data_IF_373722553462
#
_entry.id   IF_373722553462
#
_cell.length_a   1.000
_cell.length_b   1.000
_cell.length_c   1.000
_cell.angle_alpha   90.00
_cell.angle_beta   90.00
_cell.angle_gamma   90.00
#
_symmetry.space_group_name_H-M   'P 1'
#
loop_
_entity.id
_entity.type
_entity.pdbx_description
1 polymer ?
#
# COMPACT_ATOMS: atom_id res chain seq x y z
N UNK A 1 -24.15 5.70 20.43
CA UNK A 1 -23.97 4.19 19.89
C UNK A 1 -24.86 4.64 18.84
N UNK A 2 -26.30 5.26 18.66
CA UNK A 2 -27.53 5.26 17.35
C UNK A 2 -27.00 6.30 16.31
N UNK A 3 -26.19 7.98 16.83
CA UNK A 3 -26.09 9.13 16.28
C UNK A 3 -24.81 8.25 15.28
N UNK A 4 -23.82 7.32 15.84
CA UNK A 4 -22.99 6.94 14.72
C UNK A 4 -23.45 6.17 13.72
N UNK A 5 -24.38 5.55 13.77
CA UNK A 5 -25.13 4.41 13.14
C UNK A 5 -25.66 5.72 11.87
N UNK A 6 -26.70 6.23 12.53
CA UNK A 6 -26.90 7.26 11.84
C UNK A 6 -26.08 8.23 10.88
N UNK A 7 -24.88 8.25 11.42
CA UNK A 7 -24.21 8.86 10.42
C UNK A 7 -23.43 8.89 9.36
N UNK A 8 -23.01 7.01 9.68
CA UNK A 8 -22.64 6.14 8.89
C UNK A 8 -23.27 5.81 7.29
N UNK A 9 -25.12 5.64 8.08
CA UNK A 9 -25.56 5.76 6.61
C UNK A 9 -26.20 6.70 6.02
N UNK A 10 -25.94 7.60 6.33
CA UNK A 10 -26.10 8.53 5.77
C UNK A 10 -25.31 8.81 4.49
N UNK A 11 -24.01 8.89 5.30
CA UNK A 11 -22.40 8.79 4.18
C UNK A 11 -22.85 7.67 3.18
N UNK A 12 -22.94 6.51 3.43
CA UNK A 12 -22.93 5.37 2.83
C UNK A 12 -24.35 5.94 1.68
N UNK A 13 -25.49 6.57 2.08
CA UNK A 13 -26.14 7.01 1.02
C UNK A 13 -25.82 8.02 0.19
N UNK A 14 -24.91 9.08 0.42
CA UNK A 14 -24.50 9.68 -0.62
C UNK A 14 -22.92 9.22 -1.15
N UNK A 15 -22.40 7.92 -0.75
CA UNK A 15 -21.23 7.36 -1.68
C UNK A 15 -21.57 6.47 -2.32
N UNK A 16 -23.03 5.88 -2.59
CA UNK A 16 -23.74 4.98 -3.20
C UNK A 16 -24.96 5.40 -4.32
N UNK A 17 -25.61 6.52 -3.91
CA UNK A 17 -26.73 7.29 -4.76
C UNK A 17 -26.81 8.97 -4.30
N UNK A 18 -25.31 9.10 -4.41
CA UNK A 18 -25.78 10.88 -5.06
C UNK A 18 -26.24 11.18 -5.94
N UNK A 19 -27.31 12.24 -6.35
CA UNK A 19 -27.71 12.99 -7.21
C UNK A 19 -26.34 13.32 -8.15
N UNK A 20 -26.88 13.58 -9.61
CA UNK A 20 -26.25 13.48 -10.57
C UNK A 20 -25.60 15.33 -10.81
N UNK A 21 -26.26 16.03 -9.62
CA UNK A 21 -25.53 17.13 -9.59
C UNK A 21 -24.50 17.58 -9.03
N UNK A 22 -24.26 16.75 -7.68
CA UNK A 22 -23.17 16.55 -6.80
C UNK A 22 -22.25 15.42 -6.94
N UNK A 23 -22.29 14.33 -8.02
CA UNK A 23 -21.63 13.37 -7.63
C UNK A 23 -20.36 13.69 -8.36
N UNK A 24 -19.97 14.15 -9.65
CA UNK A 24 -18.94 14.63 -9.75
C UNK A 24 -18.05 15.25 -8.65
N UNK A 25 -18.46 15.87 -7.89
CA UNK A 25 -18.02 16.82 -6.56
C UNK A 25 -17.45 15.85 -5.80
N UNK A 26 -18.39 14.85 -5.23
CA UNK A 26 -18.43 13.41 -4.63
C UNK A 26 -16.82 12.85 -5.08
N UNK A 27 -16.86 12.37 -6.14
CA UNK A 27 -15.92 11.36 -6.51
C UNK A 27 -14.43 12.19 -6.55
N UNK A 28 -14.40 13.32 -7.21
CA UNK A 28 -13.25 14.44 -6.94
C UNK A 28 -12.50 14.54 -5.29
N UNK A 29 -14.07 14.36 -4.54
CA UNK A 29 -13.43 14.76 -3.57
C UNK A 29 -12.69 13.31 -2.62
N UNK A 30 -13.46 12.18 -3.21
CA UNK A 30 -13.21 11.02 -2.54
C UNK A 30 -11.77 10.76 -3.56
N UNK A 31 -11.42 10.97 -4.54
CA UNK A 31 -10.14 10.59 -5.27
C UNK A 31 -9.03 11.44 -4.51
N UNK A 32 -9.07 12.67 -4.08
CA UNK A 32 -8.13 13.88 -3.94
C UNK A 32 -7.69 12.97 -2.36
N UNK A 33 -9.02 12.48 -1.43
CA UNK A 33 -8.58 12.14 -0.27
C UNK A 33 -7.84 10.81 -0.51
N UNK A 34 -8.78 9.69 -1.51
CA UNK A 34 -7.43 8.46 -1.37
C UNK A 34 -5.99 8.88 -1.75
N UNK A 35 -5.95 9.71 -2.80
CA UNK A 35 -4.38 10.29 -2.98
C UNK A 35 -3.94 10.97 -2.10
N UNK A 36 -4.49 11.73 -1.16
CA UNK A 36 -3.22 12.41 -0.14
C UNK A 36 -3.18 11.40 0.93
N UNK A 37 -4.33 10.31 1.33
CA UNK A 37 -4.04 8.99 1.78
C UNK A 37 -2.92 7.99 1.57
N UNK A 38 -2.69 8.02 -0.07
CA UNK A 38 -1.82 6.96 -0.19
C UNK A 38 -0.50 7.59 0.12
N UNK A 39 -0.10 8.84 -0.25
CA UNK A 39 0.72 9.94 -0.41
C UNK A 39 1.60 10.12 1.49
N UNK A 40 0.53 9.96 2.11
CA UNK A 40 0.95 9.88 3.67
C UNK A 40 1.56 8.38 4.04
N UNK A 41 0.96 7.16 3.74
CA UNK A 41 1.20 5.71 3.77
C UNK A 41 2.13 5.37 3.12
N UNK A 42 2.52 6.49 1.82
CA UNK A 42 3.87 6.37 1.20
C UNK A 42 5.20 6.43 2.09
N UNK A 43 4.96 7.83 2.36
CA UNK A 43 5.88 8.78 3.13
C UNK A 43 6.51 7.86 4.69
N UNK A 44 5.18 7.30 5.05
CA UNK A 44 5.31 6.94 6.32
C UNK A 44 5.89 5.05 6.16
N UNK A 45 5.45 4.87 4.97
CA UNK A 45 6.33 3.70 4.81
C UNK A 45 7.78 3.66 4.49
N UNK A 46 8.30 4.50 3.93
CA UNK A 46 9.63 4.74 3.49
C UNK A 46 10.19 4.91 4.74
N UNK A 47 9.98 5.77 5.96
CA UNK A 47 10.31 5.79 7.29
C UNK A 47 10.18 4.93 7.90
N UNK A 48 9.37 3.98 7.56
CA UNK A 48 9.48 2.61 8.74
C UNK A 48 10.17 1.79 8.18
N UNK A 49 10.17 1.32 7.06
CA UNK A 49 11.49 0.74 6.15
C UNK A 49 13.21 1.42 6.92
N UNK A 50 13.53 2.45 6.86
CA UNK A 50 14.50 3.29 6.77
C UNK A 50 14.75 2.75 8.62
N UNK A 51 13.72 2.75 9.34
CA UNK A 51 13.36 2.07 10.83
C UNK A 51 14.11 0.92 11.47
N UNK A 52 13.22 -0.26 10.39
CA UNK A 52 13.67 -1.27 9.99
C UNK A 52 14.96 -1.83 10.38
N UNK A 53 15.33 -3.15 11.01
CA UNK A 53 16.69 -3.54 11.83
C UNK A 53 17.64 -3.85 10.12
N UNK A 54 18.54 -3.18 10.08
CA UNK A 54 19.67 -3.26 8.81
C UNK A 54 19.95 -5.11 8.67
N UNK A 55 19.87 -5.84 9.09
CA UNK A 55 20.19 -7.72 9.48
C UNK A 55 18.55 -8.28 8.06
N UNK A 56 17.77 -7.39 8.17
CA UNK A 56 16.52 -7.73 7.07
C UNK A 56 16.78 -7.42 5.92
N UNK A 57 17.87 -5.95 5.53
CA UNK A 57 18.72 -5.58 4.75
C UNK A 57 19.85 -6.45 4.20
N UNK A 58 20.54 -7.28 5.18
CA UNK A 58 21.26 -8.00 4.99
C UNK A 58 21.25 -9.63 4.20
N UNK A 59 19.89 -9.69 4.97
CA UNK A 59 19.43 -11.40 4.74
C UNK A 59 19.34 -11.41 3.32
N UNK A 60 18.51 -10.50 3.03
CA UNK A 60 18.27 -9.97 1.77
C UNK A 60 19.18 -9.95 0.53
N UNK A 61 19.72 -9.60 1.07
CA UNK A 61 21.24 -9.93 0.06
C UNK A 61 22.08 -10.81 -0.32
N UNK A 62 21.99 -11.46 1.01
CA UNK A 62 22.61 -12.85 1.46
C UNK A 62 21.64 -13.86 0.77
N UNK A 63 20.40 -13.45 0.27
CA UNK A 63 19.59 -14.27 -0.22
C UNK A 63 19.81 -14.35 -1.62
N UNK A 64 19.74 -13.27 -2.29
CA UNK A 64 20.13 -12.70 -3.78
C UNK A 64 21.60 -13.50 -3.89
N UNK A 65 22.49 -13.56 -3.28
CA UNK A 65 23.91 -14.23 -3.30
C UNK A 65 23.75 -15.27 -3.46
N UNK A 66 22.86 -16.40 -2.55
CA UNK A 66 22.97 -17.21 -2.13
C UNK A 66 22.08 -18.29 -3.86
N UNK A 67 20.95 -17.06 -3.96
CA UNK A 67 20.63 -17.86 -5.34
C UNK A 67 21.57 -17.52 -6.71
N UNK A 68 22.45 -16.54 -6.96
CA UNK A 68 23.45 -16.64 -7.83
C UNK A 68 24.09 -17.47 -7.64
N UNK A 69 24.66 -18.36 -6.66
CA UNK A 69 25.65 -19.29 -6.21
C UNK A 69 24.84 -20.37 -6.60
N UNK A 70 23.94 -20.88 -6.13
CA UNK A 70 23.42 -21.92 -6.65
C UNK A 70 23.00 -22.11 -7.93
N UNK A 71 22.63 -20.84 -8.77
CA UNK A 71 22.26 -21.10 -10.31
C UNK A 71 24.37 -21.51 -10.87
N UNK A 72 24.97 -21.14 -10.31
CA UNK A 72 26.17 -20.82 -10.89
C UNK A 72 26.85 -22.63 -10.71
N UNK A 73 26.33 -23.16 -9.55
CA UNK A 73 26.82 -24.33 -9.21
C UNK A 73 26.16 -25.42 -10.21
N UNK A 74 24.64 -25.49 -10.60
CA UNK A 74 23.65 -25.92 -11.39
C UNK A 74 24.60 -25.63 -12.22
N UNK A 75 25.25 -24.65 -13.40
CA UNK A 75 25.64 -24.37 -14.32
C UNK A 75 27.27 -24.53 -14.77
N UNK A 76 27.80 -25.72 -13.75
CA UNK A 76 29.04 -26.27 -13.72
C UNK A 76 29.05 -27.35 -14.79
N UNK A 77 30.19 -27.18 -15.65
CA UNK A 77 30.08 -28.68 -16.72
C UNK A 77 30.35 -29.90 -16.09
N UNK A 78 30.20 -30.67 -15.67
CA UNK A 78 30.23 -31.89 -15.07
C UNK A 78 31.60 -32.68 -15.80
N UNK A 79 32.51 -33.14 -14.43
CA UNK A 79 34.10 -33.08 -15.26
C UNK A 79 33.89 -34.82 -15.83
#
# INVERSE_FOLDING_TARGET
>A
MFYLIIAILIISYYLFMAPDSIRNTISMIGMVALVALLLVLAGMSIIKIMQTPPEIFVALAMMVLAYFSLKDVIKMPKK
#
